data_IF_489934688175
#
_entry.id   IF_489934688175
#
_cell.length_a   1.000
_cell.length_b   1.000
_cell.length_c   1.000
_cell.angle_alpha   90.00
_cell.angle_beta   90.00
_cell.angle_gamma   90.00
#
_symmetry.space_group_name_H-M   'P 1'
#
loop_
_entity.id
_entity.type
_entity.pdbx_description
1 polymer ?
#
# COMPACT_ATOMS: atom_id res chain seq x y z
N UNK A 1 -7.07 36.26 10.87
CA UNK A 1 -7.64 35.57 10.09
C UNK A 1 -6.98 35.10 8.39
N UNK A 2 -5.73 35.16 8.56
CA UNK A 2 -4.79 34.36 7.55
C UNK A 2 -4.29 32.71 8.29
N UNK A 3 -3.85 33.06 9.41
CA UNK A 3 -3.94 32.08 9.96
C UNK A 3 -4.58 30.97 9.92
N UNK A 4 -6.09 31.02 10.44
CA UNK A 4 -6.93 30.14 10.43
C UNK A 4 -7.04 29.48 8.99
N UNK A 5 -7.49 30.48 7.71
CA UNK A 5 -7.92 30.28 6.63
C UNK A 5 -6.58 29.13 6.01
N UNK A 6 -5.36 29.17 6.67
CA UNK A 6 -4.20 28.21 6.32
C UNK A 6 -4.68 26.80 6.98
N UNK A 7 -4.70 27.07 8.51
CA UNK A 7 -5.15 25.65 8.95
C UNK A 7 -6.26 25.29 8.56
N UNK A 8 -7.79 26.03 8.19
CA UNK A 8 -8.36 24.50 7.69
C UNK A 8 -8.28 24.25 6.27
N UNK A 9 -7.31 24.55 5.24
CA UNK A 9 -6.72 24.33 3.88
C UNK A 9 -5.94 23.25 4.26
N UNK A 10 -4.57 23.02 4.99
CA UNK A 10 -3.89 22.10 5.71
C UNK A 10 -4.97 20.87 6.24
N UNK A 11 -6.05 21.34 7.44
CA UNK A 11 -6.77 20.42 7.42
C UNK A 11 -7.29 19.34 6.52
N UNK A 12 -7.64 19.85 5.61
CA UNK A 12 -8.79 19.56 4.86
C UNK A 12 -7.72 18.95 3.92
N UNK A 13 -6.61 19.03 3.61
CA UNK A 13 -5.25 18.23 2.56
C UNK A 13 -5.21 16.96 3.43
N UNK A 14 -4.45 17.41 4.77
CA UNK A 14 -4.14 16.08 5.43
C UNK A 14 -5.26 15.12 5.89
N UNK A 15 -6.36 15.39 5.96
CA UNK A 15 -7.69 14.42 6.14
C UNK A 15 -8.16 13.22 5.45
N UNK A 16 -7.77 13.61 3.91
CA UNK A 16 -7.43 12.93 2.94
C UNK A 16 -5.86 11.71 2.82
N UNK A 17 -4.99 12.67 2.75
CA UNK A 17 -3.67 12.09 2.50
C UNK A 17 -3.23 11.32 3.94
N UNK A 18 -3.67 11.33 5.20
CA UNK A 18 -3.23 10.55 6.09
C UNK A 18 -3.88 9.45 6.14
N UNK A 19 -5.18 9.24 5.92
CA UNK A 19 -5.84 7.72 5.99
C UNK A 19 -5.64 6.85 4.23
N UNK A 20 -5.63 7.54 3.19
CA UNK A 20 -4.81 6.56 2.79
C UNK A 20 -3.31 6.40 2.35
N UNK A 21 -2.77 7.02 2.67
CA UNK A 21 -1.71 6.36 3.18
C UNK A 21 -1.12 5.55 4.45
N UNK A 22 -1.88 5.95 5.52
CA UNK A 22 -1.77 4.97 5.91
C UNK A 22 -2.52 3.45 6.07
N UNK A 23 -3.50 3.20 5.43
CA UNK A 23 -4.52 2.33 4.77
C UNK A 23 -3.40 1.25 3.79
N UNK A 24 -2.85 2.39 2.96
CA UNK A 24 -2.33 1.72 2.09
C UNK A 24 -0.78 0.87 2.66
N UNK A 25 -0.63 1.63 3.69
CA UNK A 25 1.16 1.28 3.91
C UNK A 25 0.37 0.14 5.19
N UNK A 26 -0.57 -0.14 5.90
CA UNK A 26 -0.94 -1.36 6.84
C UNK A 26 -0.84 -2.73 5.96
N UNK A 27 -1.78 -2.47 4.66
CA UNK A 27 -2.21 -3.10 3.75
C UNK A 27 -1.00 -4.00 3.31
N UNK A 28 -0.02 -3.38 3.00
CA UNK A 28 1.21 -3.65 2.63
C UNK A 28 2.19 -4.57 3.53
N UNK A 29 2.18 -3.90 4.79
CA UNK A 29 3.16 -4.65 5.87
C UNK A 29 2.04 -5.98 6.14
N UNK A 30 0.70 -5.97 6.35
CA UNK A 30 -0.02 -6.99 6.40
C UNK A 30 0.21 -7.84 5.03
N UNK A 31 0.07 -7.84 4.48
CA UNK A 31 -0.30 -8.87 3.09
C UNK A 31 0.83 -9.86 2.59
N UNK A 32 2.38 -9.13 2.95
CA UNK A 32 3.89 -10.34 3.12
C UNK A 32 3.59 -11.59 4.04
N UNK A 33 3.13 -11.14 5.40
CA UNK A 33 2.98 -12.21 6.41
C UNK A 33 1.70 -12.96 6.19
N UNK A 34 1.05 -12.22 5.81
CA UNK A 34 -0.49 -12.99 5.58
C UNK A 34 -0.44 -14.37 4.46
N UNK A 35 0.70 -13.81 3.05
CA UNK A 35 0.67 -14.73 2.06
C UNK A 35 2.14 -15.91 2.48
N UNK A 36 2.78 -15.62 3.45
CA UNK A 36 3.77 -16.46 4.01
C UNK A 36 3.09 -17.78 4.60
N UNK A 37 2.08 -17.12 5.79
CA UNK A 37 1.36 -18.01 7.05
C UNK A 37 0.38 -18.98 5.74
N UNK A 38 -0.44 -18.26 4.69
CA UNK A 38 -1.42 -19.03 3.54
C UNK A 38 -0.21 -20.02 3.24
N UNK A 39 1.15 -19.99 2.59
CA UNK A 39 1.73 -20.72 1.79
C UNK A 39 2.17 -22.00 2.56
N UNK A 40 2.51 -21.61 3.97
CA UNK A 40 2.60 -22.70 5.17
C UNK A 40 1.20 -23.45 5.11
N UNK A 41 0.34 -22.99 5.40
CA UNK A 41 -0.70 -23.74 5.84
C UNK A 41 -1.16 -24.83 4.30
N UNK A 42 -1.04 -23.85 3.17
CA UNK A 42 -1.18 -25.26 1.77
C UNK A 42 0.08 -26.08 2.19
N UNK A 43 0.68 -25.59 2.26
CA UNK A 43 2.32 -26.88 2.33
C UNK A 43 1.90 -28.04 3.44
N UNK A 44 1.45 -27.82 4.20
CA UNK A 44 0.92 -28.71 5.75
C UNK A 44 -0.61 -29.55 5.27
N UNK A 45 -1.58 -29.14 4.55
CA UNK A 45 -2.48 -29.50 3.97
C UNK A 45 -2.06 -30.28 2.79
N UNK A 46 -1.39 -30.24 2.21
CA UNK A 46 -0.88 -30.96 0.77
C UNK A 46 -0.31 -32.09 1.31
N UNK A 47 0.48 -32.07 2.67
CA UNK A 47 1.29 -32.86 2.97
C UNK A 47 0.48 -33.92 3.88
N UNK A 48 -1.18 -33.68 3.86
CA UNK A 48 -1.98 -34.01 4.89
C UNK A 48 -3.00 -34.73 3.95
N UNK A 49 -2.30 -34.85 2.38
CA UNK A 49 -3.46 -35.42 1.65
C UNK A 49 -4.82 -34.58 1.03
N UNK A 50 -5.14 -33.62 1.83
CA UNK A 50 -6.54 -33.00 2.23
C UNK A 50 -6.23 -31.59 1.19
N UNK A 51 -7.05 -31.70 -0.39
CA UNK A 51 -7.15 -30.68 -1.01
C UNK A 51 -7.98 -29.36 -0.42
N UNK A 52 -7.70 -28.62 0.00
CA UNK A 52 -8.15 -27.60 0.06
C UNK A 52 -8.46 -26.46 -1.13
N UNK A 53 -9.76 -27.01 -1.79
CA UNK A 53 -10.13 -26.31 -3.15
C UNK A 53 -10.37 -24.59 -3.53
N UNK A 54 -10.38 -23.75 -2.19
CA UNK A 54 -9.83 -22.32 -1.91
C UNK A 54 -8.90 -22.23 -2.05
N UNK A 55 -7.35 -22.70 -1.30
CA UNK A 55 -5.98 -22.60 -1.82
C UNK A 55 -5.35 -23.12 -3.16
N UNK A 56 -6.30 -24.03 -3.74
CA UNK A 56 -6.11 -24.69 -4.62
C UNK A 56 -6.26 -24.22 -6.35
N UNK A 57 -7.24 -23.51 -6.45
CA UNK A 57 -7.35 -22.46 -7.39
C UNK A 57 -6.69 -21.38 -7.26
N UNK A 58 -5.34 -21.30 -8.49
CA UNK A 58 -4.96 -19.65 -9.19
C UNK A 58 -6.01 -19.66 -9.74
N UNK A 59 -6.71 -18.54 -9.93
CA UNK A 59 -7.50 -18.18 -10.90
C UNK A 59 -6.84 -18.30 -12.67
N UNK A 60 -5.59 -18.08 -12.39
CA UNK A 60 -4.82 -17.61 -13.72
C UNK A 60 -3.78 -19.14 -13.83
N UNK A 61 -4.12 -20.40 -13.92
CA UNK A 61 -3.31 -21.24 -13.43
C UNK A 61 -1.68 -21.37 -14.69
N UNK A 62 -1.10 -20.64 -14.52
CA UNK A 62 -0.24 -20.13 -15.84
C UNK A 62 1.21 -20.96 -15.17
N UNK A 63 1.67 -21.59 -13.86
CA UNK A 63 2.13 -22.18 -13.39
C UNK A 63 3.09 -21.41 -12.07
N UNK A 64 3.90 -21.96 -11.73
CA UNK A 64 5.00 -21.09 -10.43
C UNK A 64 5.88 -19.97 -11.17
N UNK A 65 6.29 -19.88 -12.13
CA UNK A 65 7.21 -19.31 -13.10
C UNK A 65 6.69 -17.92 -13.39
N UNK A 66 5.89 -18.15 -14.36
CA UNK A 66 4.90 -16.81 -14.86
C UNK A 66 4.34 -16.20 -13.82
N UNK A 67 3.64 -17.02 -12.76
CA UNK A 67 3.05 -16.73 -11.21
C UNK A 67 4.01 -15.33 -10.30
N UNK A 68 5.24 -15.89 -10.34
CA UNK A 68 6.16 -15.11 -9.92
C UNK A 68 7.02 -14.20 -10.55
N UNK A 69 6.62 -14.16 -12.04
CA UNK A 69 7.08 -12.83 -12.95
C UNK A 69 5.72 -11.93 -12.68
N UNK A 70 4.49 -12.05 -12.71
CA UNK A 70 3.75 -11.31 -12.69
C UNK A 70 4.00 -10.77 -11.34
N UNK A 71 4.11 -11.11 -10.43
CA UNK A 71 3.80 -10.65 -8.77
C UNK A 71 5.29 -9.61 -8.59
N UNK A 72 6.49 -10.06 -9.34
CA UNK A 72 7.30 -9.03 -9.00
C UNK A 72 7.36 -7.60 -10.02
N UNK A 73 6.14 -7.97 -11.51
CA UNK A 73 6.74 -7.10 -12.13
C UNK A 73 5.38 -6.13 -11.38
N UNK A 74 4.37 -6.58 -10.76
CA UNK A 74 2.90 -5.88 -10.19
C UNK A 74 3.73 -4.93 -8.89
N UNK A 75 4.45 -5.72 -7.94
CA UNK A 75 5.17 -5.46 -6.88
C UNK A 75 6.28 -3.95 -7.47
N UNK A 76 7.04 -4.24 -8.48
CA UNK A 76 7.84 -3.45 -9.03
C UNK A 76 6.96 -1.67 -9.24
N UNK A 77 5.76 -2.11 -10.14
CA UNK A 77 4.86 -1.17 -10.53
C UNK A 77 4.17 -0.85 -9.29
N UNK A 78 3.82 -1.08 -8.21
CA UNK A 78 3.39 -0.65 -6.79
C UNK A 78 4.35 0.60 -6.32
N UNK A 79 5.71 -0.19 -5.97
CA UNK A 79 6.61 0.30 -5.99
C UNK A 79 7.23 1.93 -6.06
N UNK A 80 6.97 2.11 -8.04
CA UNK A 80 6.92 3.22 -8.33
C UNK A 80 6.16 3.89 -8.03
N UNK A 81 4.76 3.60 -8.27
CA UNK A 81 3.64 4.41 -7.91
C UNK A 81 3.79 5.21 -6.19
N UNK A 82 4.04 4.16 -5.43
CA UNK A 82 4.43 4.58 -3.52
C UNK A 82 5.61 5.82 -3.49
N UNK A 83 6.32 5.35 -4.68
CA UNK A 83 7.28 6.47 -4.88
C UNK A 83 6.91 7.65 -5.43
N UNK A 84 6.24 7.89 -5.89
CA UNK A 84 5.32 9.18 -6.87
C UNK A 84 4.28 9.31 -5.84
N UNK A 85 3.57 9.03 -5.13
CA UNK A 85 3.27 9.61 -4.27
C UNK A 85 3.90 10.03 -3.14
N UNK A 86 4.89 9.83 -2.57
CA UNK A 86 5.87 10.03 -1.74
C UNK A 86 6.47 11.59 -1.88
N UNK A 87 6.47 11.42 -3.19
CA UNK A 87 6.47 12.85 -3.87
C UNK A 87 6.21 13.95 -3.79
N UNK A 88 4.97 13.89 -4.38
CA UNK A 88 3.77 14.46 -4.52
C UNK A 88 3.89 15.00 -2.97
N UNK A 89 3.09 14.25 -1.72
CA UNK A 89 2.70 14.36 -0.69
C UNK A 89 4.16 15.38 -0.09
N UNK A 90 5.01 15.27 -0.42
CA UNK A 90 6.39 16.33 -0.03
C UNK A 90 6.41 17.57 -0.29
N UNK A 91 5.79 17.38 -1.85
CA UNK A 91 5.56 18.36 -2.63
C UNK A 91 4.54 19.59 -1.70
N UNK A 92 3.66 18.61 -1.77
CA UNK A 92 2.56 19.43 -0.76
C UNK A 92 2.42 20.04 0.31
N UNK A 93 3.40 19.00 1.00
CA UNK A 93 3.95 19.76 2.36
C UNK A 93 5.00 20.92 2.23
N UNK A 94 5.83 21.19 1.50
CA UNK A 94 6.35 21.96 1.44
C UNK A 94 6.41 23.28 0.59
N UNK A 95 5.17 23.44 0.02
CA UNK A 95 3.96 24.12 -0.65
C UNK A 95 3.31 24.84 0.68
N UNK A 96 2.16 23.86 1.65
CA UNK A 96 1.95 24.45 2.79
C UNK A 96 2.88 24.96 3.47
N UNK A 97 4.09 24.81 3.55
CA UNK A 97 4.99 25.58 4.89
C UNK A 97 5.28 27.05 4.46
N UNK A 98 5.63 26.60 3.00
CA UNK A 98 5.64 28.24 2.02
C UNK A 98 4.42 29.34 2.06
N UNK A 99 3.15 28.71 2.25
CA UNK A 99 2.16 29.68 2.77
C UNK A 99 1.85 29.92 3.86
N UNK A 100 2.51 28.94 5.23
CA UNK A 100 2.37 29.36 6.29
C UNK A 100 2.80 30.97 6.98
N UNK A 101 1.42 31.57 6.97
CA UNK A 101 2.08 32.82 7.79
C UNK A 101 2.90 33.27 8.65
N UNK A 102 3.88 34.11 8.61
CA UNK A 102 4.13 34.12 9.85
C UNK A 102 4.30 35.08 10.89
N UNK A 103 3.62 34.26 12.22
CA UNK A 103 3.38 34.69 13.45
C UNK A 103 3.70 35.85 13.92
N UNK A 104 3.41 37.04 13.45
CA UNK A 104 3.86 38.16 14.47
C UNK A 104 2.88 38.09 15.89
#
# INVERSE_FOLDING_TARGET
MKSLKWYTIASCIWIFIFPITGITGWAFMISGPIVIVGSIVKFVFKLLGIELYWLTKPSFGLGVLPDLIISVIVGFILTIIGIWLWRITKRIYHWLGSIKPENY
#
